data_IF_258316983359
#
_entry.id   IF_258316983359
#
_cell.length_a   1.000
_cell.length_b   1.000
_cell.length_c   1.000
_cell.angle_alpha   90.00
_cell.angle_beta   90.00
_cell.angle_gamma   90.00
#
_symmetry.space_group_name_H-M   'P 1'
#
loop_
_entity.id
_entity.type
_entity.pdbx_description
1 polymer ?
#
# COMPACT_ATOMS: atom_id res chain seq x y z
N UNK A 1 24.68 -13.69 39.61
CA UNK A 1 24.35 -14.56 38.21
C UNK A 1 23.10 -15.54 38.83
N UNK A 2 21.79 -15.36 38.54
CA UNK A 2 20.63 -15.96 39.28
C UNK A 2 20.41 -16.56 37.50
N UNK A 3 20.93 -18.04 37.39
CA UNK A 3 19.88 -18.75 36.25
C UNK A 3 18.55 -18.77 36.88
N UNK A 4 17.19 -18.53 35.94
CA UNK A 4 16.13 -18.39 35.84
C UNK A 4 15.88 -19.19 35.37
N UNK A 5 16.24 -20.65 35.81
CA UNK A 5 15.76 -21.78 35.36
C UNK A 5 13.94 -21.46 35.19
N UNK A 6 13.59 -21.97 33.82
CA UNK A 6 11.84 -21.65 33.70
C UNK A 6 11.56 -22.69 33.06
N UNK A 7 11.44 -23.42 33.46
CA UNK A 7 11.06 -24.73 33.18
C UNK A 7 9.56 -24.47 32.62
N UNK A 8 8.74 -23.96 32.15
CA UNK A 8 7.24 -23.61 31.86
C UNK A 8 6.71 -22.44 31.13
N UNK A 9 7.73 -22.07 30.40
CA UNK A 9 7.27 -21.23 29.34
C UNK A 9 7.14 -22.17 27.99
N UNK A 10 6.26 -22.44 27.35
CA UNK A 10 5.67 -22.92 25.87
C UNK A 10 6.05 -21.73 25.25
N UNK A 11 7.16 -21.79 24.56
CA UNK A 11 7.56 -21.11 23.45
C UNK A 11 7.13 -21.51 22.45
N UNK A 12 6.09 -20.53 21.80
CA UNK A 12 5.57 -20.59 20.32
C UNK A 12 6.78 -20.92 19.52
N UNK A 13 6.92 -22.31 19.36
CA UNK A 13 7.76 -22.30 18.60
C UNK A 13 7.66 -23.13 17.17
N UNK A 14 7.55 -21.46 16.27
CA UNK A 14 7.67 -21.33 14.87
C UNK A 14 8.98 -22.02 13.98
N UNK A 15 8.20 -23.45 13.99
CA UNK A 15 9.37 -24.13 12.98
C UNK A 15 8.76 -24.10 11.54
N UNK A 16 9.95 -24.15 10.43
CA UNK A 16 9.99 -24.21 9.19
C UNK A 16 9.04 -22.95 8.40
N UNK A 17 9.37 -22.01 8.88
CA UNK A 17 8.65 -20.41 8.22
C UNK A 17 9.39 -20.58 6.90
N UNK A 18 9.02 -20.27 5.51
CA UNK A 18 9.80 -20.31 4.43
C UNK A 18 8.68 -19.13 4.00
N UNK A 19 9.13 -17.62 4.09
CA UNK A 19 8.72 -16.53 3.63
C UNK A 19 9.37 -15.81 2.72
N UNK A 20 8.53 -15.49 1.44
CA UNK A 20 9.05 -14.96 0.44
C UNK A 20 7.75 -14.01 -0.21
N UNK A 21 8.65 -12.96 0.31
CA UNK A 21 7.26 -11.63 0.15
C UNK A 21 8.32 -9.99 -0.91
N UNK A 22 7.57 -9.87 -1.98
CA UNK A 22 8.50 -8.27 -2.50
C UNK A 22 6.84 -7.56 -2.68
N UNK A 23 7.45 -6.71 -2.54
CA UNK A 23 6.58 -5.24 -2.90
C UNK A 23 7.24 -4.48 -3.71
N UNK A 24 6.92 -4.29 -5.54
CA UNK A 24 7.34 -3.38 -6.09
C UNK A 24 6.30 -2.29 -7.21
N UNK A 25 6.82 -1.08 -7.02
CA UNK A 25 6.11 0.43 -7.11
C UNK A 25 6.82 1.20 -7.84
N UNK A 26 6.13 2.09 -8.55
CA UNK A 26 6.07 2.71 -9.76
C UNK A 26 5.20 3.35 -10.31
N UNK A 27 5.28 4.55 -10.41
CA UNK A 27 4.28 5.56 -10.19
C UNK A 27 4.61 7.28 -10.94
N UNK A 28 5.04 7.03 -12.37
CA UNK A 28 5.30 8.10 -12.84
C UNK A 28 4.06 9.31 -13.26
N UNK A 29 4.23 10.43 -13.09
CA UNK A 29 3.34 11.60 -12.98
C UNK A 29 3.61 12.98 -13.88
N UNK A 30 3.07 13.61 -14.11
CA UNK A 30 3.34 15.00 -14.95
C UNK A 30 2.12 15.70 -14.21
N UNK A 31 2.38 17.26 -14.49
CA UNK A 31 1.34 18.31 -14.12
C UNK A 31 1.74 19.11 -15.04
N UNK A 32 1.22 20.36 -15.03
CA UNK A 32 0.90 21.93 -15.17
C UNK A 32 0.89 23.05 -14.19
N UNK A 33 1.65 23.71 -14.08
CA UNK A 33 1.56 25.02 -13.38
C UNK A 33 0.00 26.05 -14.09
N UNK A 34 -1.12 25.98 -13.86
CA UNK A 34 -2.71 26.76 -14.01
C UNK A 34 -2.17 27.95 -13.45
N UNK A 35 -1.85 28.71 -12.32
CA UNK A 35 -1.19 30.12 -11.76
C UNK A 35 -0.40 29.60 -10.99
N UNK A 36 -0.08 30.86 -10.51
CA UNK A 36 1.28 30.72 -9.52
C UNK A 36 1.61 30.01 -8.47
N UNK A 37 2.21 29.03 -8.16
CA UNK A 37 2.52 27.90 -7.41
C UNK A 37 1.23 27.15 -7.45
N UNK A 38 0.42 26.94 -7.91
CA UNK A 38 -0.77 26.07 -8.28
C UNK A 38 -0.22 25.20 -9.36
N UNK A 39 -0.63 24.07 -9.15
CA UNK A 39 -0.02 22.78 -10.35
C UNK A 39 -1.38 21.95 -10.54
N UNK A 40 -1.56 21.41 -11.91
CA UNK A 40 -2.62 20.34 -11.78
C UNK A 40 -1.98 19.14 -12.42
N UNK A 41 -2.58 18.21 -12.36
CA UNK A 41 -1.88 16.79 -12.95
C UNK A 41 -2.45 15.56 -13.11
N UNK A 42 -1.73 14.75 -13.34
CA UNK A 42 -2.35 13.27 -13.43
C UNK A 42 -0.82 12.29 -13.26
N UNK A 43 -1.51 11.22 -12.64
CA UNK A 43 0.23 10.12 -12.00
C UNK A 43 -0.75 9.11 -12.19
N UNK A 44 0.22 8.17 -12.75
CA UNK A 44 -0.51 6.61 -13.17
C UNK A 44 0.29 5.91 -12.13
N UNK A 45 0.22 5.09 -11.32
CA UNK A 45 0.95 3.89 -10.23
C UNK A 45 0.51 2.29 -10.44
N UNK A 46 1.83 1.73 -10.48
CA UNK A 46 1.29 0.52 -10.58
C UNK A 46 2.20 -0.03 -9.30
N UNK A 47 1.35 -0.89 -8.38
CA UNK A 47 2.19 -1.65 -7.89
C UNK A 47 1.47 -3.55 -7.72
N UNK A 48 2.76 -3.71 -7.50
CA UNK A 48 2.88 -5.24 -7.23
C UNK A 48 3.46 -6.00 -6.16
N UNK A 49 2.25 -6.84 -5.29
CA UNK A 49 2.64 -7.36 -4.05
C UNK A 49 2.34 -8.92 -4.33
N UNK A 50 3.40 -9.26 -3.82
CA UNK A 50 3.83 -11.12 -3.92
C UNK A 50 4.12 -11.05 -2.65
N UNK A 51 3.23 -12.31 -1.89
CA UNK A 51 3.71 -13.28 -1.10
C UNK A 51 3.30 -14.44 -1.07
N UNK A 52 4.62 -15.51 -0.89
CA UNK A 52 4.19 -16.63 -0.59
C UNK A 52 4.58 -17.15 1.26
N UNK A 53 4.06 -18.07 1.86
CA UNK A 53 3.97 -18.41 2.39
C UNK A 53 3.66 -20.35 2.70
N UNK A 54 5.09 -20.56 2.67
CA UNK A 54 5.02 -22.18 3.06
C UNK A 54 4.74 -22.36 3.91
N UNK A 55 4.66 -23.92 4.28
CA UNK A 55 3.98 -24.73 5.41
C UNK A 55 4.30 -24.11 6.73
N UNK A 56 3.16 -23.82 7.40
CA UNK A 56 3.27 -23.35 8.71
C UNK A 56 2.21 -23.95 9.75
N UNK A 57 3.22 -24.73 10.76
CA UNK A 57 2.72 -25.24 12.18
C UNK A 57 2.92 -24.73 13.26
N UNK A 58 1.68 -23.95 13.80
CA UNK A 58 1.69 -23.28 14.79
C UNK A 58 0.99 -24.24 15.89
N UNK A 59 2.36 -25.07 17.10
CA UNK A 59 1.91 -25.45 18.05
C UNK A 59 1.75 -24.90 19.20
N UNK A 60 0.43 -24.65 19.62
CA UNK A 60 0.12 -23.84 20.77
C UNK A 60 -0.08 -24.34 22.02
N UNK A 61 0.59 -25.48 22.28
CA UNK A 61 0.67 -26.65 23.33
C UNK A 61 -0.12 -27.85 23.32
N UNK A 62 -0.69 -28.77 23.83
CA UNK A 62 -0.98 -30.22 23.72
C UNK A 62 -2.53 -30.40 23.29
N UNK A 63 -3.15 -28.98 22.80
CA UNK A 63 -4.79 -29.38 22.30
C UNK A 63 -4.84 -27.93 20.92
N UNK A 64 -3.34 -27.41 20.86
CA UNK A 64 -4.46 -26.30 19.62
C UNK A 64 -2.95 -27.12 18.74
N UNK A 65 -3.36 -27.60 17.50
CA UNK A 65 -2.53 -27.71 16.72
C UNK A 65 -3.14 -26.54 15.33
N UNK A 66 -2.66 -25.81 14.94
CA UNK A 66 -3.21 -25.12 13.86
C UNK A 66 -1.62 -25.23 13.12
N UNK A 67 -2.31 -26.37 11.46
CA UNK A 67 -1.25 -25.84 10.28
C UNK A 67 -1.97 -24.84 9.24
N UNK A 68 -1.64 -24.32 8.63
CA UNK A 68 -1.49 -23.97 7.68
C UNK A 68 -0.68 -23.97 6.26
N UNK A 69 -1.86 -24.49 5.53
CA UNK A 69 -1.26 -25.25 4.36
C UNK A 69 -0.84 -23.79 3.00
N UNK A 70 0.56 -23.73 2.58
CA UNK A 70 0.66 -22.98 1.32
C UNK A 70 0.42 -22.05 1.28
N UNK A 71 -0.11 -20.64 1.80
CA UNK A 71 -0.41 -19.29 1.33
C UNK A 71 0.33 -18.36 0.12
N UNK A 72 -0.58 -18.32 -0.73
CA UNK A 72 -0.27 -17.78 -1.77
C UNK A 72 -0.69 -16.48 -2.49
N UNK A 73 0.00 -15.02 -2.02
CA UNK A 73 -0.61 -14.40 -2.61
C UNK A 73 -0.76 -13.14 -3.06
N UNK A 74 -0.93 -13.03 -4.46
CA UNK A 74 -0.95 -12.17 -5.66
C UNK A 74 -1.52 -10.58 -5.91
N UNK A 75 -1.13 -10.02 -5.54
CA UNK A 75 -2.14 -8.43 -5.77
C UNK A 75 -1.21 -7.56 -6.70
N UNK A 76 -2.09 -7.35 -7.52
CA UNK A 76 -1.65 -6.08 -8.87
C UNK A 76 -2.51 -5.06 -8.51
N UNK A 77 -2.44 -4.02 -8.55
CA UNK A 77 -3.16 -2.66 -7.91
C UNK A 77 -2.37 -1.48 -9.69
N UNK A 78 -3.95 -0.93 -9.80
CA UNK A 78 -3.68 0.64 -11.08
C UNK A 78 -4.10 1.10 -10.60
N UNK A 79 -3.30 2.35 -10.61
CA UNK A 79 -3.60 3.59 -9.78
C UNK A 79 -3.86 4.58 -10.78
N UNK A 80 -4.92 5.09 -11.10
CA UNK A 80 -5.02 6.94 -11.94
C UNK A 80 -5.29 7.63 -11.02
N UNK A 81 -4.71 8.60 -11.17
CA UNK A 81 -4.85 9.98 -9.82
C UNK A 81 -4.85 11.31 -10.57
N UNK A 82 -5.62 12.21 -10.69
CA UNK A 82 -5.81 13.21 -10.92
C UNK A 82 -5.36 14.11 -9.88
N UNK A 83 -4.62 15.45 -9.61
CA UNK A 83 -4.24 16.25 -8.67
C UNK A 83 -3.90 17.46 -8.55
N UNK A 84 -4.52 18.21 -7.71
CA UNK A 84 -4.08 20.07 -7.30
C UNK A 84 -3.45 20.08 -6.49
N UNK A 85 -1.93 20.48 -6.45
CA UNK A 85 -1.15 20.58 -5.95
C UNK A 85 -0.94 22.11 -5.74
N UNK A 86 -0.72 23.12 -4.79
CA UNK A 86 -0.51 23.84 -4.42
C UNK A 86 1.02 24.04 -3.43
N UNK A 87 2.06 25.19 -3.78
CA UNK A 87 3.25 25.54 -3.80
C UNK A 87 3.18 26.43 -2.71
N UNK A 88 4.22 26.67 -1.55
CA UNK A 88 4.40 27.89 -0.54
C UNK A 88 5.53 27.54 -0.17
N UNK A 89 6.48 28.80 -0.67
CA UNK A 89 8.14 29.01 -0.01
C UNK A 89 8.51 29.07 1.15
N UNK A 90 9.15 28.72 1.52
CA UNK A 90 9.95 28.54 3.59
C UNK A 90 10.63 29.93 3.30
N UNK A 91 10.17 30.67 4.01
CA UNK A 91 11.45 31.87 4.34
C UNK A 91 11.48 32.86 3.06
N UNK A 92 12.79 33.04 2.92
CA UNK A 92 13.05 34.15 1.83
C UNK A 92 13.89 33.05 0.49
N UNK A 93 13.58 31.95 0.86
CA UNK A 93 14.97 30.80 0.56
C UNK A 93 14.38 30.57 -1.24
N UNK A 94 14.88 30.22 -2.13
CA UNK A 94 13.54 29.61 -3.33
C UNK A 94 14.20 28.01 -3.54
N UNK A 95 14.89 27.11 -2.31
CA UNK A 95 15.05 26.09 -2.49
C UNK A 95 14.31 25.21 -1.45
N UNK A 96 13.69 25.56 -0.51
CA UNK A 96 12.60 25.28 -0.13
C UNK A 96 11.34 25.51 0.22
N UNK A 97 10.22 24.46 0.04
CA UNK A 97 9.20 24.82 -0.04
C UNK A 97 8.01 23.68 0.52
N UNK A 98 6.95 24.36 0.88
CA UNK A 98 6.04 23.01 1.33
C UNK A 98 5.17 23.17 0.25
N UNK A 99 4.39 21.96 -0.20
CA UNK A 99 3.30 21.80 -0.70
C UNK A 99 2.28 20.96 -0.33
N UNK A 100 1.25 21.19 -0.87
CA UNK A 100 -0.35 20.67 0.09
C UNK A 100 -0.99 20.00 -1.71
N UNK A 101 -1.11 19.01 -1.49
CA UNK A 101 -2.01 18.00 -2.64
C UNK A 101 -3.04 17.26 -2.44
N UNK A 102 -4.06 17.70 -2.65
CA UNK A 102 -5.47 17.27 -3.15
C UNK A 102 -5.66 16.06 -4.00
N UNK A 103 -6.06 14.95 -4.08
CA UNK A 103 -5.78 13.65 -4.95
C UNK A 103 -7.48 13.29 -5.05
N UNK A 104 -7.70 13.15 -6.17
CA UNK A 104 -8.85 12.19 -6.90
C UNK A 104 -8.29 10.88 -7.45
N UNK A 105 -8.29 10.03 -6.57
CA UNK A 105 -7.10 8.14 -7.16
C UNK A 105 -8.64 7.17 -7.80
N UNK A 106 -8.76 6.94 -8.87
CA UNK A 106 -9.17 5.66 -9.44
C UNK A 106 -8.29 4.57 -9.18
N UNK A 107 -8.85 3.24 -8.50
CA UNK A 107 -7.67 2.43 -8.12
C UNK A 107 -8.69 1.13 -8.94
N UNK A 108 -7.68 0.17 -9.15
CA UNK A 108 -8.48 -1.13 -10.25
C UNK A 108 -7.17 -2.08 -9.94
N UNK A 109 -7.84 -3.02 -9.03
CA UNK A 109 -7.02 -4.31 -7.99
C UNK A 109 -7.40 -5.41 -8.55
N UNK A 110 -6.53 -6.31 -9.33
CA UNK A 110 -6.87 -7.64 -9.20
C UNK A 110 -5.82 -8.18 -7.85
N UNK A 111 -6.74 -9.36 -7.06
CA UNK A 111 -6.02 -10.10 -6.07
C UNK A 111 -6.45 -11.64 -6.16
N UNK A 112 -4.90 -12.37 -6.02
CA UNK A 112 -5.53 -14.12 -6.33
C UNK A 112 -4.75 -14.30 -4.66
N UNK A 113 -5.68 -15.09 -4.27
CA UNK A 113 -5.36 -15.52 -3.13
C UNK A 113 -5.68 -17.53 -3.06
N UNK A 114 -4.87 -17.88 -2.65
CA UNK A 114 -4.72 -19.55 -2.94
C UNK A 114 -4.14 -19.68 -1.58
N UNK A 115 -4.69 -21.11 -1.23
CA UNK A 115 -4.24 -22.03 0.11
C UNK A 115 -4.99 -23.36 -0.02
N UNK A 116 -3.52 -24.02 0.92
CA UNK A 116 -3.86 -25.16 0.35
C UNK A 116 -3.17 -26.19 -1.19
N UNK A 117 -2.78 -27.60 -0.77
CA UNK A 117 -2.15 -28.31 -1.49
C UNK A 117 -2.95 -29.60 -2.07
N UNK A 118 -2.79 -29.89 -4.08
CA UNK A 118 -3.44 -30.78 -4.16
C UNK A 118 -4.97 -30.72 -4.25
N UNK A 119 -5.92 -31.79 -3.54
CA UNK A 119 -7.29 -31.74 -3.42
C UNK A 119 -8.18 -30.26 -2.02
N UNK A 120 -7.18 -30.03 -1.46
CA UNK A 120 -7.94 -29.27 -0.82
C UNK A 120 -7.59 -27.78 -1.29
N UNK A 121 -6.91 -27.35 -2.36
CA UNK A 121 -6.16 -26.44 -2.91
C UNK A 121 -8.12 -25.28 -3.05
N UNK A 122 -7.84 -24.13 -2.50
CA UNK A 122 -8.52 -23.10 -2.50
C UNK A 122 -8.32 -22.12 -2.79
N UNK A 123 -8.91 -21.14 -4.46
CA UNK A 123 -8.43 -20.48 -4.75
C UNK A 123 -9.53 -19.12 -4.77
N UNK A 124 -9.61 -17.68 -4.51
CA UNK A 124 -9.94 -16.86 -4.64
C UNK A 124 -9.21 -15.64 -5.33
N UNK A 125 -10.16 -15.21 -5.99
CA UNK A 125 -10.14 -14.29 -6.92
C UNK A 125 -11.13 -12.70 -6.73
N UNK A 126 -10.31 -12.18 -6.88
CA UNK A 126 -10.86 -10.19 -6.55
C UNK A 126 -10.29 -9.49 -7.50
N UNK A 127 -11.52 -8.72 -7.64
CA UNK A 127 -11.58 -7.63 -8.93
C UNK A 127 -11.95 -6.32 -8.12
N UNK A 128 -11.28 -5.74 -7.78
CA UNK A 128 -11.92 -4.24 -6.68
C UNK A 128 -11.79 -3.33 -7.63
N UNK A 129 -12.49 -2.53 -7.59
CA UNK A 129 -12.81 -0.92 -7.74
C UNK A 129 -12.52 -0.54 -6.43
N UNK A 130 -11.59 0.73 -7.13
CA UNK A 130 -11.97 2.08 -5.86
C UNK A 130 -11.80 3.37 -6.30
N UNK A 131 -12.75 4.21 -5.87
CA UNK A 131 -12.87 5.48 -5.08
C UNK A 131 -12.11 5.99 -4.11
N UNK A 132 -10.91 7.04 -3.86
CA UNK A 132 -10.33 7.59 -3.44
C UNK A 132 -10.07 9.32 -3.35
N UNK A 133 -10.42 10.67 -2.51
CA UNK A 133 -10.40 11.69 -2.17
C UNK A 133 -9.25 11.42 -1.47
N UNK A 134 -8.11 12.08 -1.33
CA UNK A 134 -6.63 12.26 -0.35
C UNK A 134 -6.19 13.35 -0.25
N UNK A 135 -5.88 13.17 0.72
CA UNK A 135 -4.51 14.84 0.99
C UNK A 135 -3.47 14.29 1.18
N UNK A 136 -2.18 14.77 0.76
CA UNK A 136 -1.20 14.69 1.07
C UNK A 136 -0.28 16.17 0.90
N UNK A 137 0.53 16.42 2.39
CA UNK A 137 0.91 17.28 2.31
C UNK A 137 2.38 16.96 2.33
N UNK A 138 3.52 17.80 1.71
CA UNK A 138 5.19 17.15 1.58
C UNK A 138 5.66 18.37 1.72
N UNK A 139 7.45 17.97 1.56
CA UNK A 139 8.23 19.25 1.41
C UNK A 139 8.86 19.37 0.19
N UNK A 140 9.03 20.48 -0.65
CA UNK A 140 10.17 20.18 -2.09
C UNK A 140 11.15 21.02 -1.82
N UNK A 141 12.68 20.35 -2.34
CA UNK A 141 13.97 20.76 -1.98
C UNK A 141 14.55 21.06 -3.51
N UNK A 142 14.68 22.22 -4.02
CA UNK A 142 15.35 22.28 -5.02
C UNK A 142 16.60 22.15 -5.41
N UNK A 143 17.44 21.06 -5.92
CA UNK A 143 18.62 20.89 -5.99
C UNK A 143 19.03 21.52 -7.18
N UNK A 144 18.18 21.86 -8.24
CA UNK A 144 18.97 22.53 -9.46
C UNK A 144 17.41 23.40 -9.39
N UNK A 145 17.75 24.99 -10.90
CA UNK A 145 16.84 25.34 -11.14
C UNK A 145 15.20 24.41 -11.66
N UNK A 146 15.78 22.92 -12.29
CA UNK A 146 14.80 22.52 -13.26
C UNK A 146 14.42 21.20 -12.16
N UNK A 147 14.86 20.71 -11.77
CA UNK A 147 14.69 19.62 -10.32
C UNK A 147 14.96 19.88 -9.19
N UNK A 148 13.84 19.07 -8.51
CA UNK A 148 13.62 19.14 -6.69
C UNK A 148 13.60 17.94 -6.81
N UNK A 149 13.71 17.16 -5.30
CA UNK A 149 13.86 16.80 -4.53
C UNK A 149 12.54 16.65 -3.46
N UNK A 150 11.31 15.47 -3.37
CA UNK A 150 10.24 15.77 -2.69
C UNK A 150 10.25 15.13 -2.07
N UNK A 151 9.37 14.94 -0.34
CA UNK A 151 8.89 14.26 0.61
C UNK A 151 7.75 14.38 0.78
N UNK A 152 6.93 13.91 0.63
CA UNK A 152 5.31 13.66 1.49
C UNK A 152 4.58 12.23 1.73
N UNK A 153 3.75 13.01 2.43
CA UNK A 153 2.59 11.94 3.90
C UNK A 153 1.57 12.18 3.07
N UNK A 154 1.19 10.99 2.91
CA UNK A 154 -0.49 10.54 2.92
C UNK A 154 -1.37 10.82 4.17
N UNK A 155 -2.03 12.16 4.23
CA UNK A 155 -2.46 12.25 5.63
C UNK A 155 -3.91 11.37 5.97
N UNK A 156 -4.56 10.36 4.62
CA UNK A 156 -5.62 9.69 4.65
C UNK A 156 -6.82 10.70 3.93
N UNK A 157 -7.76 10.13 3.73
CA UNK A 157 -9.05 10.84 2.99
C UNK A 157 -10.41 10.04 2.95
N UNK A 158 -11.29 10.16 1.98
CA UNK A 158 -12.21 9.38 2.02
C UNK A 158 -12.41 8.43 0.70
N UNK A 159 -12.59 6.83 0.96
CA UNK A 159 -12.08 5.96 -0.04
C UNK A 159 -13.79 4.78 -0.10
N UNK A 160 -14.19 4.95 -1.34
CA UNK A 160 -14.82 4.17 -1.42
C UNK A 160 -14.30 2.59 -2.45
N UNK A 161 -14.77 1.67 -1.99
CA UNK A 161 -14.26 0.30 -2.88
C UNK A 161 -15.79 -0.46 -2.70
N UNK A 162 -15.79 -1.25 -4.32
CA UNK A 162 -16.64 -1.92 -4.93
C UNK A 162 -15.88 -2.86 -5.38
N UNK A 163 -16.54 -4.16 -5.44
CA UNK A 163 -15.89 -5.10 -6.50
C UNK A 163 -16.56 -6.83 -6.38
N UNK A 164 -16.32 -7.64 -6.94
CA UNK A 164 -16.33 -8.96 -6.83
C UNK A 164 -15.32 -9.82 -6.37
N UNK A 165 -15.81 -10.89 -5.79
CA UNK A 165 -14.99 -11.80 -5.29
C UNK A 165 -15.19 -13.05 -5.63
N UNK A 166 -14.60 -14.38 -6.18
CA UNK A 166 -14.96 -15.66 -6.70
C UNK A 166 -13.83 -16.53 -5.90
N UNK A 167 -15.12 -17.63 -5.43
CA UNK A 167 -13.63 -18.56 -4.98
C UNK A 167 -14.35 -19.48 -5.69
N UNK A 168 -13.19 -20.39 -5.87
CA UNK A 168 -13.51 -21.92 -6.17
C UNK A 168 -14.40 -21.91 -7.46
N UNK A 169 -14.33 -20.25 -8.68
CA UNK A 169 -15.00 -20.18 -9.83
C UNK A 169 -16.84 -21.08 -9.41
N UNK A 170 -17.35 -20.87 -8.41
CA UNK A 170 -18.36 -21.35 -8.27
C UNK A 170 -19.09 -20.14 -7.18
N UNK A 171 -18.34 -19.65 -6.14
CA UNK A 171 -18.98 -18.93 -5.80
C UNK A 171 -18.77 -16.82 -6.00
N UNK A 172 -19.80 -16.18 -6.45
CA UNK A 172 -19.43 -14.85 -6.46
C UNK A 172 -20.33 -14.26 -4.91
N UNK A 173 -19.62 -13.52 -4.87
CA UNK A 173 -19.68 -12.53 -3.41
C UNK A 173 -19.79 -11.02 -4.34
N UNK A 174 -20.61 -9.98 -3.81
CA UNK A 174 -20.11 -8.82 -3.95
C UNK A 174 -19.51 -8.04 -2.94
N UNK A 175 -18.49 -7.14 -2.72
CA UNK A 175 -17.77 -6.80 -2.04
C UNK A 175 -18.57 -4.61 -2.18
N UNK A 176 -18.71 -3.95 -1.22
CA UNK A 176 -19.04 -2.62 -0.84
C UNK A 176 -18.29 -2.37 0.32
N UNK A 177 -17.31 -1.22 0.37
CA UNK A 177 -16.75 -1.28 1.59
C UNK A 177 -16.86 0.52 1.38
N UNK A 178 -17.40 1.47 2.44
CA UNK A 178 -17.38 2.70 2.37
C UNK A 178 -16.30 3.10 3.47
N UNK A 179 -15.30 4.26 3.60
CA UNK A 179 -14.42 4.54 5.11
C UNK A 179 -13.70 5.95 4.50
N UNK A 180 -13.81 6.76 5.79
CA UNK A 180 -13.02 7.90 6.00
C UNK A 180 -12.21 7.29 6.96
N UNK A 181 -10.61 7.67 6.49
CA UNK A 181 -9.55 7.41 7.09
C UNK A 181 -8.54 8.34 7.21
N UNK A 182 -8.63 8.88 8.87
CA UNK A 182 -7.99 10.30 8.66
C UNK A 182 -6.57 10.02 9.45
N UNK A 183 -5.85 9.17 9.35
CA UNK A 183 -4.56 8.70 10.03
C UNK A 183 -3.17 9.31 9.30
N UNK A 184 -2.23 10.01 10.29
CA UNK A 184 -0.96 10.61 9.61
C UNK A 184 -0.32 9.17 9.83
N UNK A 185 0.20 8.64 8.55
CA UNK A 185 0.87 7.33 8.47
C UNK A 185 2.09 7.93 8.31
N UNK A 186 3.13 8.24 9.35
CA UNK A 186 4.61 8.18 9.11
C UNK A 186 5.07 7.70 8.41
N UNK A 187 5.01 6.14 8.35
CA UNK A 187 5.46 5.14 7.87
C UNK A 187 5.37 4.77 6.14
N UNK A 188 4.49 6.32 6.31
CA UNK A 188 3.97 5.81 4.24
C UNK A 188 4.58 7.22 4.16
N UNK A 189 5.99 7.61 4.33
CA UNK A 189 6.49 8.27 3.72
C UNK A 189 7.26 8.15 2.05
N UNK A 190 6.94 9.00 0.96
CA UNK A 190 6.86 8.98 -0.25
C UNK A 190 8.27 9.75 -0.61
N UNK A 191 8.97 9.14 -1.42
CA UNK A 191 9.96 10.01 -1.94
C UNK A 191 9.94 9.92 -3.72
N UNK A 192 10.00 10.91 -3.73
CA UNK A 192 10.01 11.65 -5.34
C UNK A 192 10.98 12.81 -5.97
N UNK A 193 11.13 12.60 -7.40
CA UNK A 193 11.82 13.54 -7.87
C UNK A 193 11.31 14.60 -8.98
N UNK A 194 11.29 15.22 -8.97
CA UNK A 194 10.04 16.57 -10.25
C UNK A 194 10.96 17.19 -10.94
N UNK A 195 10.98 17.08 -12.35
CA UNK A 195 11.40 18.11 -13.32
C UNK A 195 10.62 19.10 -13.80
N UNK A 196 11.22 20.16 -13.77
CA UNK A 196 10.30 21.22 -13.92
C UNK A 196 11.33 21.63 -15.65
N UNK A 197 10.22 21.83 -16.82
CA UNK A 197 10.62 22.43 -18.18
C UNK A 197 10.15 23.57 -18.31
#
# INVERSE_FOLDING_TARGET
>A
WNEWDNDNLNYLVLKNIEFEGHTFSAGPYFGYFVANNIAVGGRFSYKRFFMNLGEFDLNLGEDLNISLDDLYYLEHNYLTTAFMRSYMPIGRSNVFGFFAEVQLTHGYTEGKNTTGKGETLSGTYEKINSLQLGFCPGLTVFVTDFMASEVSVNMGGYRVKWGKQETNKIEEGKVRTSGANFKLNLFSVKFGMTFYL
#
